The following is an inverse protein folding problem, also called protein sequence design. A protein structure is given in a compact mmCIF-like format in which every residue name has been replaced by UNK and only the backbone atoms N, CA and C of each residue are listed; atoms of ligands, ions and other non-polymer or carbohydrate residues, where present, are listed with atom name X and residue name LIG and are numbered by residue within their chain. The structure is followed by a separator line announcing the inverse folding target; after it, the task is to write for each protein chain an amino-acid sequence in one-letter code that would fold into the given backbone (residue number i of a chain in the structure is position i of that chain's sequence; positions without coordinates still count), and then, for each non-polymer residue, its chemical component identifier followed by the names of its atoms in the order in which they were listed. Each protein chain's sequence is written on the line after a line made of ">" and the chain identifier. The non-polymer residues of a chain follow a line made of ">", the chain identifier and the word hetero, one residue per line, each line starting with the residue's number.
data_IF_009997112787
#
_entry.id   IF_009997112787
#
_cell.length_a   1.000
_cell.length_b   1.000
_cell.length_c   1.000
_cell.angle_alpha   90.00
_cell.angle_beta   90.00
_cell.angle_gamma   90.00
#
_symmetry.space_group_name_H-M   'P 1'
#
loop_
_entity.id
_entity.type
_entity.pdbx_description
1 polymer ?
#
# COMPACT_ATOMS: atom_id res chain seq x y z
N UNK A 1 -11.38 20.86 -0.89
CA UNK A 1 -11.13 18.95 -0.57
C UNK A 1 -11.61 17.98 -1.12
N UNK A 2 -13.25 18.33 -1.16
CA UNK A 2 -14.21 17.14 -1.66
C UNK A 2 -13.20 16.81 -3.18
N UNK A 3 -12.84 17.35 -3.97
CA UNK A 3 -12.66 16.79 -5.04
C UNK A 3 -11.48 15.74 -5.48
N UNK A 4 -10.77 16.03 -4.38
CA UNK A 4 -9.58 15.02 -3.72
C UNK A 4 -9.86 13.70 -3.37
N UNK A 5 -11.36 14.02 -3.19
CA UNK A 5 -11.67 12.52 -1.97
C UNK A 5 -11.92 11.36 -2.69
N UNK A 6 -11.64 9.86 -2.30
CA UNK A 6 -12.39 9.07 -2.78
C UNK A 6 -13.83 8.43 -2.54
N UNK A 7 -14.46 9.63 -2.12
CA UNK A 7 -15.86 9.32 -1.77
C UNK A 7 -16.42 8.54 -3.04
N UNK A 8 -17.85 7.95 -2.65
CA UNK A 8 -18.37 7.33 -4.04
C UNK A 8 -19.00 7.98 -5.01
N UNK A 9 -19.55 9.33 -4.41
CA UNK A 9 -19.81 10.15 -5.94
C UNK A 9 -18.29 10.41 -6.52
N UNK A 10 -17.32 10.76 -6.00
CA UNK A 10 -16.02 11.29 -7.05
C UNK A 10 -15.65 9.79 -7.66
N UNK A 11 -15.48 8.75 -7.19
CA UNK A 11 -15.52 7.40 -7.97
C UNK A 11 -16.53 7.21 -8.60
N UNK A 12 -17.02 7.48 -9.27
CA UNK A 12 -18.69 7.41 -9.73
C UNK A 12 -18.34 8.07 -11.35
N UNK A 13 -17.56 9.15 -10.72
CA UNK A 13 -17.43 10.53 -12.05
C UNK A 13 -15.99 10.50 -12.45
N UNK A 14 -15.02 10.22 -11.63
CA UNK A 14 -13.54 10.37 -12.17
C UNK A 14 -12.82 8.76 -11.21
N UNK A 15 -13.06 8.02 -11.54
CA UNK A 15 -12.57 7.16 -10.58
C UNK A 15 -11.08 7.09 -10.24
N UNK A 16 -9.71 7.06 -11.83
CA UNK A 16 -8.32 7.24 -11.90
C UNK A 16 -8.10 8.55 -11.06
N UNK A 17 -8.53 9.85 -11.37
CA UNK A 17 -8.25 10.59 -10.79
C UNK A 17 -8.04 10.87 -9.48
N UNK A 18 -9.78 10.38 -8.44
CA UNK A 18 -9.55 9.99 -6.93
C UNK A 18 -8.81 9.56 -6.46
N UNK A 19 -8.82 8.32 -7.16
CA UNK A 19 -7.62 7.05 -6.63
C UNK A 19 -6.10 7.87 -6.37
N UNK A 20 -5.82 8.64 -7.44
CA UNK A 20 -4.25 9.01 -7.62
C UNK A 20 -4.34 10.10 -6.55
N UNK A 21 -4.79 11.25 -6.73
CA UNK A 21 -4.92 12.56 -6.21
C UNK A 21 -5.29 12.34 -4.63
N UNK A 22 -6.24 11.39 -4.33
CA UNK A 22 -6.41 11.17 -2.51
C UNK A 22 -5.33 10.79 -1.49
N UNK A 23 -4.17 9.54 -2.50
CA UNK A 23 -3.21 9.41 -1.85
C UNK A 23 -2.00 10.23 -1.28
N UNK A 24 -2.30 11.21 -2.19
CA UNK A 24 -1.30 12.30 -2.13
C UNK A 24 -2.05 13.37 -0.80
N UNK A 25 -2.93 14.11 -0.58
CA UNK A 25 -3.75 14.75 -0.03
C UNK A 25 -3.81 14.59 1.42
N UNK A 26 -4.02 15.52 2.40
CA UNK A 26 -4.22 15.13 3.43
C UNK A 26 -5.53 15.95 3.68
N UNK A 27 -6.17 15.18 4.70
CA UNK A 27 -7.24 16.15 5.68
C UNK A 27 -6.94 17.57 6.38
N UNK A 28 -5.83 17.83 6.79
CA UNK A 28 -5.98 18.22 8.17
C UNK A 28 -4.44 19.48 7.93
N UNK A 29 -4.10 19.97 6.58
CA UNK A 29 -3.23 20.63 6.61
C UNK A 29 -1.42 20.80 7.17
N UNK A 30 -1.21 21.34 7.62
CA UNK A 30 0.15 21.87 8.64
C UNK A 30 1.00 20.17 9.39
N UNK A 31 0.20 20.11 10.36
CA UNK A 31 0.21 19.26 10.93
C UNK A 31 -0.09 17.80 11.00
N UNK A 32 -1.14 17.64 10.15
CA UNK A 32 -1.30 16.43 9.18
C UNK A 32 0.40 15.89 8.90
N UNK A 33 0.68 16.44 8.04
CA UNK A 33 1.75 16.25 7.25
C UNK A 33 2.99 16.09 8.16
N UNK A 34 3.21 17.03 9.45
CA UNK A 34 4.41 16.46 10.30
C UNK A 34 4.07 15.08 10.69
N UNK A 35 2.89 15.08 10.96
CA UNK A 35 2.68 13.46 11.31
C UNK A 35 2.42 12.21 10.43
N UNK A 36 2.14 12.58 9.06
CA UNK A 36 2.40 11.70 8.47
C UNK A 36 3.88 11.05 7.52
N UNK A 37 4.45 12.39 7.70
CA UNK A 37 6.25 12.27 6.89
C UNK A 37 7.27 11.44 7.33
N UNK A 38 7.25 11.16 9.06
CA UNK A 38 7.61 10.01 9.45
C UNK A 38 7.68 8.62 9.43
N UNK A 39 6.19 8.41 9.53
CA UNK A 39 5.44 7.71 9.25
C UNK A 39 6.00 6.85 8.11
N UNK A 40 5.19 7.72 7.04
CA UNK A 40 5.65 7.26 5.25
C UNK A 40 7.08 7.29 5.45
N UNK A 41 8.04 7.64 5.47
CA UNK A 41 9.21 7.49 5.53
C UNK A 41 9.88 6.34 6.13
N UNK A 42 9.34 5.93 7.00
CA UNK A 42 9.48 4.33 7.78
C UNK A 42 9.18 3.55 6.86
N UNK A 43 7.95 3.26 6.38
CA UNK A 43 7.37 2.72 6.22
C UNK A 43 7.70 2.44 4.52
N UNK A 44 8.04 3.61 4.14
CA UNK A 44 8.50 3.35 1.98
C UNK A 44 10.15 3.09 2.24
N UNK A 45 10.86 3.53 3.18
CA UNK A 45 12.28 3.39 2.74
C UNK A 45 12.42 1.36 3.60
N UNK A 46 11.41 1.48 4.87
CA UNK A 46 11.27 -0.16 5.62
C UNK A 46 11.10 -0.63 4.21
N UNK A 47 9.83 -0.95 3.80
CA UNK A 47 9.58 -2.04 2.19
C UNK A 47 10.19 -1.17 1.30
N UNK A 48 11.13 -0.94 0.80
CA UNK A 48 12.15 -0.34 -0.03
C UNK A 48 13.55 -1.01 0.08
N UNK A 49 14.23 -1.00 1.18
CA UNK A 49 14.90 -1.55 1.38
C UNK A 49 14.77 -3.67 1.54
N UNK A 50 13.71 -3.94 1.82
CA UNK A 50 13.31 -5.06 1.90
C UNK A 50 12.76 -5.77 0.42
N UNK A 51 12.12 -5.06 -0.27
CA UNK A 51 11.38 -5.60 -1.56
C UNK A 51 12.12 -5.34 -2.70
N UNK A 52 12.27 -3.68 -2.62
CA UNK A 52 12.81 -2.66 -3.78
C UNK A 52 11.88 -1.95 -4.20
N UNK A 53 12.15 -0.31 -4.66
CA UNK A 53 11.39 0.54 -5.32
C UNK A 53 10.15 -0.06 -5.90
N UNK A 54 10.12 -0.72 -7.26
CA UNK A 54 9.15 -0.87 -7.53
C UNK A 54 7.83 -1.79 -7.18
N UNK A 55 8.72 -2.65 -6.64
CA UNK A 55 7.54 -3.78 -5.74
C UNK A 55 7.16 -3.22 -5.11
N UNK A 56 7.63 -2.04 -4.12
CA UNK A 56 6.83 -1.40 -2.92
C UNK A 56 5.87 -0.52 -3.86
N UNK A 57 6.15 0.38 -4.90
CA UNK A 57 5.06 1.01 -5.59
C UNK A 57 4.13 0.26 -5.90
N UNK A 58 3.98 -0.90 -6.62
CA UNK A 58 3.39 -1.61 -6.59
C UNK A 58 1.98 -2.26 -5.50
N UNK A 59 2.73 -2.91 -4.72
CA UNK A 59 2.25 -3.29 -3.40
C UNK A 59 1.47 -1.89 -2.91
N UNK A 60 1.92 -1.01 -2.93
CA UNK A 60 1.33 -0.13 -2.08
C UNK A 60 -0.07 0.53 -3.20
N UNK A 61 0.31 0.93 -3.64
CA UNK A 61 -1.13 1.09 -4.97
C UNK A 61 -1.89 -0.38 -5.25
N UNK A 62 -1.47 -1.47 -5.25
CA UNK A 62 -2.37 -2.33 -4.86
C UNK A 62 -3.11 -2.24 -3.69
N UNK A 63 -2.83 -1.83 -2.33
CA UNK A 63 -3.41 -2.11 -1.10
C UNK A 63 -4.17 -0.59 -1.34
N UNK A 64 -3.89 0.29 -1.77
CA UNK A 64 -4.91 1.57 -2.23
C UNK A 64 -6.05 1.50 -2.68
N UNK A 65 -5.68 0.84 -3.70
CA UNK A 65 -6.75 0.60 -4.99
C UNK A 65 -7.97 -0.05 -4.39
N UNK A 66 -7.40 -1.51 -3.74
CA UNK A 66 -8.34 -2.37 -3.03
C UNK A 66 -8.55 -1.72 -2.02
N UNK A 67 -8.20 -1.31 -1.10
CA UNK A 67 -8.64 -0.80 0.37
C UNK A 67 -9.96 -0.30 0.35
N UNK A 68 -9.66 1.04 -1.01
CA UNK A 68 -10.40 2.28 -1.20
C UNK A 68 -11.94 1.47 -1.96
N UNK A 69 -11.63 0.48 -2.67
CA UNK A 69 -13.27 0.02 -3.85
C UNK A 69 -13.77 -0.92 -2.51
N UNK A 70 -13.14 -1.42 -1.93
CA UNK A 70 -14.14 -1.93 -0.82
C UNK A 70 -14.81 -1.64 0.20
N UNK A 71 -14.22 -0.56 0.87
CA UNK A 71 -14.28 0.63 1.64
C UNK A 71 -15.84 1.35 1.39
N UNK A 72 -15.42 2.03 0.57
CA UNK A 72 -16.32 2.55 -0.91
C UNK A 72 -17.79 1.70 -1.29
N UNK A 73 -17.08 0.87 -1.37
CA UNK A 73 -18.06 -0.12 -2.18
C UNK A 73 -19.43 -0.74 -1.23
N UNK A 74 -18.99 -0.92 -0.20
CA UNK A 74 -19.31 -1.33 1.31
C UNK A 74 -20.37 -0.11 1.56
N UNK A 75 -19.79 1.49 1.37
CA UNK A 75 -20.59 1.97 1.30
C UNK A 75 -21.87 2.52 0.43
N UNK A 76 -21.02 2.24 -0.86
CA UNK A 76 -22.15 2.34 -2.03
C UNK A 76 -23.44 1.34 -1.32
N UNK A 77 -23.34 0.11 -1.18
CA UNK A 77 -24.48 -1.08 -0.83
C UNK A 77 -25.11 -0.25 0.16
N UNK A 78 -24.47 -0.25 1.27
CA UNK A 78 -25.58 0.52 2.47
C UNK A 78 -26.49 1.14 1.93
N UNK A 79 -25.85 2.89 1.49
CA UNK A 79 -26.82 4.09 0.76
C UNK A 79 -27.67 2.84 0.06
N UNK A 80 -27.39 2.38 -0.97
CA UNK A 80 -28.32 1.66 -1.78
C UNK A 80 -29.59 1.15 -1.12
N UNK A 81 -29.26 0.00 -0.36
CA UNK A 81 -30.27 -0.83 0.58
C UNK A 81 -30.58 0.43 1.56
N UNK A 82 -30.85 1.70 1.44
CA UNK A 82 -31.05 2.15 2.75
C UNK A 82 -30.43 2.42 4.00
N UNK A 83 -29.53 1.40 4.49
CA UNK A 83 -28.82 1.36 5.95
C UNK A 83 -28.16 2.35 6.10
N UNK A 84 -28.33 3.37 5.18
CA UNK A 84 -27.18 4.72 5.23
C UNK A 84 -27.68 5.97 4.60
N UNK A 85 -27.56 7.57 5.04
CA UNK A 85 -28.35 8.16 4.28
C UNK A 85 -27.56 8.77 3.22
N UNK A 86 -28.13 9.02 2.27
CA UNK A 86 -27.69 9.41 0.79
C UNK A 86 -26.89 10.35 1.10
N UNK A 87 -26.48 11.01 2.18
CA UNK A 87 -25.30 11.99 2.30
C UNK A 87 -23.90 11.39 2.24
N UNK A 88 -23.80 9.80 3.18
CA UNK A 88 -22.95 9.34 3.06
C UNK A 88 -21.94 8.97 1.83
N UNK A 89 -22.20 9.35 0.31
CA UNK A 89 -21.72 9.23 -0.48
C UNK A 89 -20.86 10.14 -1.35
N UNK A 90 -21.01 11.32 -0.14
CA UNK A 90 -19.88 12.61 -0.47
C UNK A 90 -19.23 12.15 0.81
N UNK A 91 -18.76 11.24 1.68
CA UNK A 91 -17.90 11.04 2.84
C UNK A 91 -16.50 10.91 2.21
N UNK A 92 -15.90 12.19 3.51
CA UNK A 92 -14.25 12.31 2.35
C UNK A 92 -13.70 11.49 3.47
N UNK A 93 -12.88 10.55 2.49
CA UNK A 93 -11.99 9.74 2.55
C UNK A 93 -10.72 10.15 1.87
N UNK A 94 -9.61 10.60 2.60
CA UNK A 94 -8.35 11.03 1.80
C UNK A 94 -7.36 11.18 2.69
N UNK A 95 -6.16 10.43 2.22
CA UNK A 95 -5.29 10.02 2.42
C UNK A 95 -4.22 9.62 2.65
N UNK A 96 -2.19 9.41 2.69
CA UNK A 96 -2.05 8.39 2.34
C UNK A 96 -1.93 6.96 3.16
N UNK A 97 -2.90 7.15 3.87
CA UNK A 97 -2.92 6.33 5.04
C UNK A 97 -3.10 4.56 4.93
N UNK A 98 -3.82 4.25 3.35
CA UNK A 98 -3.41 3.00 2.92
C UNK A 98 -2.30 2.44 2.71
N UNK A 99 -1.57 3.48 2.11
CA UNK A 99 -0.16 3.64 1.31
C UNK A 99 0.48 2.69 2.32
N UNK A 100 0.51 4.17 3.51
CA UNK A 100 1.60 3.39 5.00
C UNK A 100 0.87 2.47 5.48
N UNK A 101 0.12 1.76 5.45
CA UNK A 101 -0.33 0.31 6.35
C UNK A 101 0.17 -0.56 5.00
N UNK A 102 0.15 -0.46 3.43
CA UNK A 102 0.72 -1.50 3.14
C UNK A 102 2.20 -1.14 3.01
N UNK A 103 2.93 -0.43 2.99
CA UNK A 103 4.30 -0.60 3.28
C UNK A 103 4.59 -0.73 4.15
N UNK A 104 4.08 -0.55 5.57
CA UNK A 104 4.24 -1.07 7.05
C UNK A 104 4.29 -2.60 6.84
N UNK A 105 3.00 -3.13 6.68
CA UNK A 105 3.08 -4.79 6.55
C UNK A 105 4.02 -5.86 5.63
N UNK A 106 4.59 -4.76 4.54
CA UNK A 106 5.53 -5.51 3.65
C UNK A 106 6.67 -5.03 4.25
N UNK A 107 7.00 -3.80 5.26
CA UNK A 107 8.28 -3.86 6.03
C UNK A 107 8.30 -5.30 7.18
N UNK A 108 7.17 -5.46 7.90
CA UNK A 108 7.50 -6.17 9.14
C UNK A 108 7.57 -7.63 8.14
N UNK A 109 6.74 -8.10 7.28
CA UNK A 109 6.61 -9.63 6.60
C UNK A 109 8.50 -9.86 6.62
N UNK A 110 9.21 -8.70 5.55
CA UNK A 110 10.22 -8.62 4.97
C UNK A 110 10.96 -8.38 4.88
N UNK A 111 11.33 -7.07 5.78
CA UNK A 111 12.29 -6.20 6.50
C UNK A 111 13.10 -7.03 7.51
N UNK A 112 14.67 -6.14 7.16
CA UNK A 112 15.27 -6.41 8.54
C UNK A 112 15.04 -6.22 9.62
N UNK A 113 15.62 -6.66 10.96
CA UNK A 113 15.53 -6.58 12.37
C UNK A 113 14.84 -5.26 12.55
N UNK A 114 15.58 -4.91 12.33
CA UNK A 114 15.44 -3.01 12.50
C UNK A 114 14.55 -2.41 12.08
N UNK A 115 14.18 -2.81 10.40
CA UNK A 115 12.91 -2.01 10.09
C UNK A 115 11.61 -2.88 10.67
N UNK A 116 11.51 -3.92 10.93
CA UNK A 116 10.87 -4.80 11.56
C UNK A 116 9.96 -3.95 12.86
N UNK A 117 11.07 -3.77 13.62
CA UNK A 117 10.72 -2.97 14.97
C UNK A 117 10.30 -1.68 14.72
N UNK A 118 10.74 -0.60 13.73
CA UNK A 118 10.34 0.41 13.46
C UNK A 118 8.91 1.11 13.17
N UNK A 119 8.30 -0.64 11.77
CA UNK A 119 7.46 -0.60 11.09
C UNK A 119 6.18 -1.28 12.49
N UNK A 120 6.99 -2.07 13.06
CA UNK A 120 5.77 -2.12 14.49
C UNK A 120 5.30 -1.20 15.55
N UNK A 121 6.45 -0.22 15.69
CA UNK A 121 6.50 1.00 16.33
C UNK A 121 5.47 1.98 16.25
N UNK A 122 5.67 2.00 14.73
CA UNK A 122 4.75 2.61 13.72
C UNK A 122 3.28 2.37 13.49
N UNK A 123 2.90 0.78 13.41
CA UNK A 123 1.61 0.43 13.35
C UNK A 123 0.89 0.38 14.78
N UNK A 124 2.06 0.64 15.58
CA UNK A 124 0.90 0.69 17.16
C UNK A 124 0.88 1.83 17.50
N UNK A 125 2.06 3.10 17.28
CA UNK A 125 1.60 4.57 17.12
C UNK A 125 -0.08 5.04 16.61
N UNK A 126 -0.54 4.43 14.97
CA UNK A 126 -1.70 4.32 14.08
C UNK A 126 -2.59 3.64 14.73
N UNK A 127 -2.57 2.54 15.41
CA UNK A 127 -4.07 1.80 16.04
C UNK A 127 -3.96 2.83 17.06
N UNK A 128 -3.18 2.88 18.18
CA UNK A 128 -3.73 3.47 19.76
C UNK A 128 -3.67 4.57 19.52
N UNK A 129 -3.06 5.17 19.32
CA UNK A 129 -3.09 7.13 19.05
C UNK A 129 -4.25 7.37 18.14
N UNK A 130 -3.81 6.99 17.04
CA UNK A 130 -3.94 6.93 15.52
C UNK A 130 -5.27 6.81 15.39
N UNK A 131 -5.80 5.68 16.07
CA UNK A 131 -7.25 4.83 16.09
C UNK A 131 -8.41 4.45 14.74
N UNK A 132 -6.63 3.68 13.42
CA UNK A 132 -6.84 3.54 12.08
C UNK A 132 -8.12 2.69 12.31
N UNK A 133 -8.50 1.53 13.10
CA UNK A 133 -9.38 0.69 13.59
C UNK A 133 -10.48 0.96 14.36
N UNK A 134 -10.77 2.25 14.35
CA UNK A 134 -12.20 3.19 15.17
C UNK A 134 -13.29 2.54 14.20
N UNK A 135 -14.39 2.56 14.79
CA UNK A 135 -15.50 2.15 13.70
C UNK A 135 -15.15 0.81 13.13
N UNK A 136 -14.43 -0.11 13.47
CA UNK A 136 -14.67 -1.44 12.36
C UNK A 136 -15.72 -2.16 12.44
N UNK A 137 -16.24 -2.66 13.51
CA UNK A 137 -17.58 -3.01 14.22
C UNK A 137 -18.67 -2.98 13.35
N UNK A 138 -19.06 -0.79 13.21
CA UNK A 138 -19.51 -0.21 12.56
C UNK A 138 -19.72 -0.09 10.55
N UNK A 139 -19.06 -0.58 10.28
CA UNK A 139 -17.57 -0.97 9.01
C UNK A 139 -17.92 0.55 8.50
N UNK A 140 -16.72 1.76 9.76
CA UNK A 140 -16.62 2.65 8.97
C UNK A 140 -15.48 2.76 8.26
N UNK A 141 -15.45 3.75 6.75
CA UNK A 141 -14.77 3.77 6.10
C UNK A 141 -13.25 3.13 5.85
N UNK A 142 -12.71 4.04 6.88
CA UNK A 142 -11.47 4.19 7.14
C UNK A 142 -10.71 3.01 7.75
N UNK A 143 -11.58 2.32 8.56
CA UNK A 143 -11.14 1.39 9.21
C UNK A 143 -11.42 -0.01 8.17
N UNK A 144 -12.09 -0.42 7.57
CA UNK A 144 -12.08 -1.10 6.54
C UNK A 144 -11.07 -1.06 5.68
N UNK A 145 -11.34 0.40 4.84
CA UNK A 145 -9.80 0.18 4.18
C UNK A 145 -8.68 0.14 4.46
N UNK A 146 -8.14 0.29 5.59
CA UNK A 146 -6.72 0.22 6.34
C UNK A 146 -6.80 -1.22 6.38
N UNK A 147 -7.88 -2.23 6.98
CA UNK A 147 -7.90 -3.54 6.86
C UNK A 147 -7.84 -4.21 5.36
N UNK A 148 -8.07 -4.03 5.17
CA UNK A 148 -8.23 -4.14 3.23
C UNK A 148 -6.72 -4.33 2.79
N UNK A 149 -6.12 -2.48 2.70
CA UNK A 149 -5.22 -2.66 2.04
C UNK A 149 -4.35 -3.34 2.86
N UNK A 150 -4.02 -3.57 4.38
CA UNK A 150 -3.25 -4.60 5.09
C UNK A 150 -3.17 -5.99 4.63
N UNK A 151 -4.47 -6.55 4.37
CA UNK A 151 -4.66 -7.99 3.87
C UNK A 151 -3.94 -7.87 2.20
N UNK A 152 -4.52 -7.08 1.73
CA UNK A 152 -4.07 -6.99 0.30
C UNK A 152 -2.31 -6.95 0.29
N UNK A 153 -2.14 -6.46 0.74
CA UNK A 153 -0.14 -6.30 1.01
C UNK A 153 0.16 -7.55 1.22
N UNK A 154 -0.24 -7.77 2.37
CA UNK A 154 0.27 -9.45 3.13
C UNK A 154 -0.18 -10.77 1.65
N UNK A 155 -1.29 -10.55 1.30
CA UNK A 155 -1.20 -11.56 -0.06
C UNK A 155 -0.50 -11.37 -0.90
N UNK A 156 0.21 -9.61 -1.45
CA UNK A 156 1.05 -9.68 -2.77
C UNK A 156 2.70 -10.10 -2.22
N UNK A 157 2.64 -10.43 -0.66
CA UNK A 157 4.15 -10.91 -0.63
C UNK A 157 4.45 -12.00 -1.13
N UNK A 158 3.81 -13.43 -0.97
CA UNK A 158 4.22 -14.59 -1.65
C UNK A 158 4.78 -14.63 -2.74
N UNK A 159 3.97 -13.61 -3.61
CA UNK A 159 4.16 -13.80 -5.30
C UNK A 159 5.37 -12.23 -5.49
N UNK A 160 5.63 -11.60 -4.63
CA UNK A 160 6.84 -11.06 -4.68
C UNK A 160 8.36 -11.65 -4.61
N UNK A 161 8.48 -12.75 -3.29
CA UNK A 161 9.62 -13.57 -3.05
C UNK A 161 9.21 -14.53 -3.93
N UNK A 162 8.88 -14.86 -4.85
CA UNK A 162 8.78 -16.19 -5.93
C UNK A 162 9.24 -15.73 -6.97
N UNK A 163 9.25 -14.19 -7.14
CA UNK A 163 9.90 -13.49 -8.60
C UNK A 163 11.52 -13.46 -8.19
N UNK A 164 11.92 -13.53 -6.84
CA UNK A 164 13.06 -13.12 -6.48
C UNK A 164 13.81 -14.42 -6.49
N UNK A 165 13.26 -15.50 -6.14
CA UNK A 165 13.97 -17.05 -6.44
C UNK A 165 14.08 -17.66 -7.78
N UNK A 166 13.20 -16.83 -8.64
CA UNK A 166 13.67 -17.45 -10.47
C UNK A 166 14.65 -17.06 -10.87
N UNK A 167 15.05 -15.52 -10.28
CA UNK A 167 16.18 -14.84 -10.84
C UNK A 167 17.54 -15.23 -10.50
N UNK A 168 17.59 -16.48 -9.55
CA UNK A 168 18.98 -16.89 -9.21
C UNK A 168 18.98 -17.97 -9.73
N UNK A 169 18.14 -18.84 -10.75
CA UNK A 169 17.95 -19.84 -11.67
C UNK A 169 18.26 -19.79 -12.91
N UNK A 170 18.65 -18.76 -12.98
CA UNK A 170 19.01 -18.53 -14.77
C UNK A 170 20.38 -18.82 -14.83
N UNK A 171 20.87 -19.37 -15.29
CA UNK A 171 22.50 -19.59 -15.58
C UNK A 171 22.96 -18.32 -16.12
N UNK A 172 23.45 -17.76 -15.61
CA UNK A 172 24.22 -16.32 -16.49
C UNK A 172 25.91 -17.29 -17.12
N UNK A 173 26.11 -18.43 -16.44
CA UNK A 173 27.04 -19.17 -16.88
C UNK A 173 27.24 -20.43 -17.63
N UNK A 174 26.33 -20.22 -18.94
CA UNK A 174 26.93 -20.92 -20.31
C UNK A 174 28.31 -20.48 -20.06
N UNK A 175 29.27 -21.46 -20.09
CA UNK A 175 30.92 -21.76 -20.77
C UNK A 175 30.93 -20.86 -22.14
N UNK A 176 31.57 -19.71 -22.48
CA UNK A 176 31.51 -19.71 -24.32
C UNK A 176 32.77 -20.47 -24.41
N UNK A 177 32.21 -22.00 -25.02
CA UNK A 177 32.82 -22.94 -25.62
C UNK A 177 33.06 -21.99 -27.10
N UNK A 178 34.07 -21.68 -27.25
CA UNK A 178 34.83 -21.39 -28.21
C UNK A 178 35.84 -20.32 -27.83
N UNK A 179 37.28 -20.61 -27.58
CA UNK A 179 38.62 -20.30 -27.54
C UNK A 179 39.49 -20.97 -28.63
N UNK A 180 39.64 -20.81 -29.71
CA UNK A 180 40.32 -21.23 -30.96
C UNK A 180 41.52 -21.63 -30.57
N UNK A 181 42.21 -22.92 -30.26
CA UNK A 181 43.77 -23.44 -29.61
C UNK A 181 44.09 -22.23 -31.00
N UNK A 182 45.92 -21.86 -30.70
CA UNK A 182 46.15 -21.33 -31.42
C UNK A 182 46.93 -22.58 -31.46
N UNK A 183 47.65 -23.37 -33.06
CA UNK A 183 48.86 -24.25 -33.30
C UNK A 183 49.92 -23.35 -32.81
N UNK A 184 50.80 -24.32 -31.67
CA UNK A 184 52.12 -24.42 -31.61
C UNK A 184 53.16 -24.42 -32.70
N UNK A 185 53.85 -23.56 -33.66
CA UNK A 185 54.79 -23.85 -34.64
C UNK A 185 56.18 -24.73 -33.60
N UNK A 186 56.42 -25.25 -34.03
CA UNK A 186 57.88 -26.20 -34.19
C UNK A 186 58.65 -25.56 -34.64
#
# INVERSE_FOLDING_TARGET
>A
MTWASTSVANLEHDPVGSLVVSAFVTSSGARSLLTWLPVLAIAMFGACAAVGGWRTVVVCAAGHVVGTLVSEGIVAWRVASGALPASFRHLIDVGPSYVAVSALVVTLLCGSRWWRVLAALDLLLLVFPGRIFAGLMSLDVSAVGHITAMVTAAACVPLLTRVRLWRWHTPLDAPTRDSPRTPTRD
#
